data_IF_656891549895
#
_entry.id   IF_656891549895
#
_cell.length_a   1.000
_cell.length_b   1.000
_cell.length_c   1.000
_cell.angle_alpha   90.00
_cell.angle_beta   90.00
_cell.angle_gamma   90.00
#
_symmetry.space_group_name_H-M   'P 1'
#
loop_
_entity.id
_entity.type
_entity.pdbx_description
1 polymer ?
#
# COMPACT_ATOMS: atom_id res chain seq x y z
N UNK A 1 55.26 55.48 1.67
CA UNK A 1 55.23 53.71 1.34
C UNK A 1 54.01 53.71 1.43
N UNK A 2 53.03 53.51 0.40
CA UNK A 2 51.66 53.49 0.09
C UNK A 2 51.44 52.07 0.93
N UNK A 3 50.12 52.03 1.75
CA UNK A 3 49.74 51.26 2.58
C UNK A 3 48.83 50.08 2.08
N UNK A 4 49.42 49.28 0.97
CA UNK A 4 48.49 48.20 0.42
C UNK A 4 47.60 46.70 1.32
N UNK A 5 46.48 47.81 2.07
CA UNK A 5 45.42 46.72 2.17
C UNK A 5 45.01 46.48 1.49
N UNK A 6 45.50 44.65 1.50
CA UNK A 6 44.28 43.82 0.58
C UNK A 6 43.00 43.70 0.69
N UNK A 7 42.61 43.74 -0.15
CA UNK A 7 40.77 44.40 -0.48
C UNK A 7 40.30 42.79 -0.22
N UNK A 8 38.96 43.10 0.83
CA UNK A 8 38.51 41.63 1.35
C UNK A 8 38.09 41.14 -0.07
N UNK A 9 38.41 39.60 -0.49
CA UNK A 9 37.48 38.80 -1.14
C UNK A 9 36.46 38.50 -0.58
N UNK A 10 35.35 38.78 -1.18
CA UNK A 10 33.62 38.56 -1.30
C UNK A 10 33.73 36.87 -1.46
N UNK A 11 33.49 36.42 -0.62
CA UNK A 11 33.58 34.98 -0.73
C UNK A 11 31.94 34.61 -1.17
N UNK A 12 31.64 33.98 -2.94
CA UNK A 12 30.78 34.07 -2.75
C UNK A 12 29.80 33.25 -2.13
N UNK A 13 28.41 34.14 -1.59
CA UNK A 13 27.40 33.36 -0.61
C UNK A 13 26.76 32.33 -1.37
N UNK A 14 26.56 32.42 -2.62
CA UNK A 14 25.78 31.40 -3.27
C UNK A 14 26.05 30.10 -2.75
N UNK A 15 27.80 29.92 -2.49
CA UNK A 15 28.09 28.30 -2.48
C UNK A 15 27.00 27.74 -0.81
N UNK A 16 26.95 28.70 -0.25
CA UNK A 16 26.10 28.20 1.23
C UNK A 16 24.44 28.02 0.84
N UNK A 17 24.37 28.13 -0.16
CA UNK A 17 22.85 27.88 -0.87
C UNK A 17 22.91 26.85 -1.53
N UNK A 18 24.07 26.03 -1.73
CA UNK A 18 23.41 25.16 -2.70
C UNK A 18 23.58 23.68 -2.04
N UNK A 19 24.10 23.44 -0.24
CA UNK A 19 23.62 22.46 0.12
C UNK A 19 22.31 22.28 0.62
N UNK A 20 21.44 23.75 0.75
CA UNK A 20 19.96 23.49 0.84
C UNK A 20 19.36 23.49 -0.20
N UNK A 21 19.63 23.68 -1.41
CA UNK A 21 18.91 23.84 -2.80
C UNK A 21 19.35 22.38 -3.20
N UNK A 22 20.26 21.44 -2.83
CA UNK A 22 19.85 20.30 -3.16
C UNK A 22 19.52 19.41 -2.19
N UNK A 23 19.29 19.30 -0.73
CA UNK A 23 18.43 18.78 0.14
C UNK A 23 16.80 19.17 -0.61
N UNK A 24 16.52 20.42 -1.13
CA UNK A 24 15.14 20.66 -1.58
C UNK A 24 14.82 19.85 -2.85
N UNK A 25 16.01 19.75 -3.74
CA UNK A 25 15.73 18.85 -4.90
C UNK A 25 15.83 17.40 -4.88
N UNK A 26 16.37 16.77 -3.25
CA UNK A 26 16.30 15.52 -3.31
C UNK A 26 14.75 15.02 -2.27
N UNK A 27 14.06 15.80 -1.92
CA UNK A 27 13.23 16.07 -1.55
C UNK A 27 12.13 15.71 -2.12
N UNK A 28 11.95 16.68 -3.04
CA UNK A 28 11.64 17.08 -4.22
C UNK A 28 11.26 15.35 -5.26
N UNK A 29 12.51 14.78 -5.31
CA UNK A 29 12.72 13.50 -6.21
C UNK A 29 12.27 12.21 -5.49
N UNK A 30 12.24 12.51 -3.96
CA UNK A 30 12.16 11.56 -3.33
C UNK A 30 9.96 11.45 -3.05
N UNK A 31 9.73 12.62 -2.81
CA UNK A 31 8.07 12.84 -3.11
C UNK A 31 7.63 12.27 -4.14
N UNK A 32 8.25 12.49 -5.61
CA UNK A 32 7.38 12.12 -6.82
C UNK A 32 7.71 10.88 -7.40
N UNK A 33 8.83 10.61 -6.67
CA UNK A 33 9.12 8.94 -6.44
C UNK A 33 8.28 8.02 -6.01
N UNK A 34 7.52 8.93 -4.57
CA UNK A 34 6.94 8.12 -3.51
C UNK A 34 5.14 7.55 -4.29
N UNK A 35 5.19 9.33 -4.39
CA UNK A 35 3.76 9.52 -5.64
C UNK A 35 3.39 8.90 -6.64
N UNK A 36 4.69 8.55 -7.75
CA UNK A 36 4.45 7.48 -8.84
C UNK A 36 4.41 5.60 -7.71
N UNK A 37 4.98 5.38 -7.24
CA UNK A 37 5.19 4.29 -6.39
C UNK A 37 3.35 4.12 -5.97
N UNK A 38 2.85 4.90 -5.15
CA UNK A 38 1.63 4.89 -4.78
C UNK A 38 0.24 4.53 -5.65
N UNK A 39 0.66 5.37 -6.79
CA UNK A 39 -0.24 5.19 -7.93
C UNK A 39 -0.11 3.95 -8.49
N UNK A 40 1.04 3.42 -8.92
CA UNK A 40 1.57 2.24 -9.79
C UNK A 40 0.52 0.84 -8.90
N UNK A 41 0.82 1.13 -7.13
CA UNK A 41 0.16 0.15 -6.51
C UNK A 41 -1.47 0.22 -6.40
N UNK A 42 -1.97 0.82 -7.18
CA UNK A 42 -3.51 0.84 -7.57
C UNK A 42 -3.85 0.17 -9.00
N UNK A 43 -2.71 0.61 -9.74
CA UNK A 43 -2.91 -0.27 -10.96
C UNK A 43 -2.78 -2.24 -10.80
N UNK A 44 -1.94 -1.59 -10.51
CA UNK A 44 -1.12 -3.68 -9.82
C UNK A 44 -2.38 -4.37 -9.15
N UNK A 45 -2.83 -3.98 -7.89
CA UNK A 45 -4.10 -4.05 -7.15
C UNK A 45 -5.29 -4.56 -8.65
N UNK A 46 -5.84 -3.97 -9.33
CA UNK A 46 -6.97 -3.61 -9.70
C UNK A 46 -6.82 -4.71 -11.12
N UNK A 47 -5.33 -4.53 -11.52
CA UNK A 47 -5.19 -5.93 -12.25
C UNK A 47 -4.92 -7.19 -11.87
N UNK A 48 -4.46 -7.55 -10.83
CA UNK A 48 -4.78 -8.47 -10.19
C UNK A 48 -5.99 -9.18 -9.55
N UNK A 49 -6.73 -8.03 -9.30
CA UNK A 49 -7.89 -8.50 -9.34
C UNK A 49 -9.02 -8.52 -10.04
N UNK A 50 -8.78 -8.24 -11.17
CA UNK A 50 -9.40 -8.56 -12.72
C UNK A 50 -8.97 -10.01 -13.34
N UNK A 51 -7.52 -10.12 -12.47
CA UNK A 51 -6.97 -11.54 -13.35
C UNK A 51 -7.77 -12.76 -12.02
N UNK A 52 -8.14 -12.28 -11.01
CA UNK A 52 -8.61 -13.17 -10.03
C UNK A 52 -9.60 -13.53 -9.85
N UNK A 53 -10.61 -12.30 -10.39
CA UNK A 53 -12.11 -12.39 -10.81
C UNK A 53 -12.04 -13.29 -12.29
N UNK A 54 -11.46 -14.01 -13.30
CA UNK A 54 -11.24 -15.00 -13.89
C UNK A 54 -11.21 -15.78 -13.92
N UNK A 55 -10.48 -16.03 -12.10
CA UNK A 55 -10.48 -17.31 -11.39
C UNK A 55 -11.95 -17.57 -10.77
N UNK A 56 -12.92 -16.58 -10.69
CA UNK A 56 -14.19 -17.15 -9.87
C UNK A 56 -14.17 -16.77 -8.70
N UNK A 57 -12.97 -15.40 -8.27
CA UNK A 57 -12.79 -15.05 -6.95
C UNK A 57 -12.78 -13.54 -7.01
N UNK A 58 -14.03 -12.69 -6.87
CA UNK A 58 -14.22 -11.51 -6.62
C UNK A 58 -14.03 -10.67 -5.25
N UNK A 59 -12.88 -9.86 -5.49
CA UNK A 59 -12.38 -9.04 -4.80
C UNK A 59 -13.02 -7.96 -4.68
N UNK A 60 -13.70 -7.01 -3.75
CA UNK A 60 -14.42 -5.98 -3.67
C UNK A 60 -13.44 -4.71 -3.00
N UNK A 61 -13.67 -3.70 -2.47
CA UNK A 61 -13.09 -2.79 -1.83
C UNK A 61 -13.83 -1.75 -1.78
N UNK A 62 -14.83 -1.47 -0.69
CA UNK A 62 -15.70 -0.42 -0.98
C UNK A 62 -15.42 1.20 -0.48
N UNK A 63 -14.09 1.13 0.28
CA UNK A 63 -13.15 2.57 0.21
C UNK A 63 -11.88 2.19 -0.03
N UNK A 64 -11.38 2.16 -0.98
CA UNK A 64 -9.30 2.24 -1.26
C UNK A 64 -8.80 3.34 -0.62
N UNK A 65 -7.82 3.51 0.15
CA UNK A 65 -6.71 4.83 0.37
C UNK A 65 -5.54 4.20 0.20
N UNK A 66 -4.32 5.22 0.00
CA UNK A 66 -3.26 4.94 0.08
C UNK A 66 -2.55 5.76 0.75
N UNK A 67 -1.46 5.20 1.64
CA UNK A 67 -0.78 6.70 2.60
C UNK A 67 0.35 6.10 3.33
N UNK A 68 1.18 7.15 4.47
CA UNK A 68 2.45 6.26 4.56
C UNK A 68 3.66 6.91 4.39
N UNK A 69 3.53 8.14 3.30
CA UNK A 69 4.60 8.98 3.06
C UNK A 69 5.43 9.24 4.02
N UNK A 70 6.67 8.96 4.05
CA UNK A 70 7.70 9.33 2.76
C UNK A 70 7.92 7.95 2.76
N UNK A 71 8.10 7.02 3.97
CA UNK A 71 8.87 6.36 4.28
C UNK A 71 7.98 4.52 3.72
N UNK A 72 7.09 4.58 3.88
CA UNK A 72 6.07 3.43 3.90
C UNK A 72 4.81 3.51 2.56
N UNK A 73 4.35 2.66 2.27
CA UNK A 73 3.00 2.62 1.55
C UNK A 73 1.62 1.90 2.49
N UNK A 74 0.42 2.23 2.58
CA UNK A 74 -0.19 1.94 3.16
C UNK A 74 -1.12 1.91 2.90
N UNK A 75 -1.92 0.53 2.00
CA UNK A 75 -3.10 -0.38 1.23
C UNK A 75 -4.45 -0.06 2.15
N UNK A 76 -5.19 0.81 2.45
CA UNK A 76 -5.96 0.96 3.35
C UNK A 76 -7.50 0.09 2.75
N UNK A 77 -8.49 -0.85 3.00
CA UNK A 77 -9.72 -1.07 2.51
C UNK A 77 -10.48 -1.13 3.11
N UNK A 78 -11.20 -0.40 3.44
CA UNK A 78 -12.86 -0.84 4.21
C UNK A 78 -13.74 -1.22 3.52
N UNK A 79 -14.41 -1.96 4.13
CA UNK A 79 -15.81 -3.11 3.82
C UNK A 79 -15.13 -3.62 2.62
N UNK A 80 -14.06 -4.72 3.03
CA UNK A 80 -13.27 -5.67 1.67
C UNK A 80 -14.59 -6.53 1.67
N UNK A 81 -14.73 -7.62 0.65
CA UNK A 81 -15.34 -8.19 0.71
C UNK A 81 -14.50 -9.07 -0.29
N UNK A 82 -14.69 -10.64 -0.51
CA UNK A 82 -14.92 -11.35 -1.57
C UNK A 82 -15.94 -12.35 -1.68
N UNK A 83 -16.20 -12.86 -2.87
CA UNK A 83 -16.96 -13.11 -3.74
C UNK A 83 -17.06 -14.67 -4.19
N UNK A 84 -17.01 -15.65 -3.97
CA UNK A 84 -16.41 -16.67 -4.63
C UNK A 84 -18.05 -17.22 -5.78
N UNK A 85 -17.54 -17.27 -7.09
CA UNK A 85 -18.29 -17.45 -8.34
C UNK A 85 -18.06 -18.79 -8.67
N UNK A 86 -19.25 -19.61 -8.85
CA UNK A 86 -18.97 -20.97 -9.64
C UNK A 86 -18.77 -20.83 -10.69
N UNK A 87 -17.81 -21.69 -11.45
CA UNK A 87 -17.70 -21.65 -13.47
C UNK A 87 -18.71 -22.36 -13.66
N UNK A 88 -19.23 -23.35 -12.90
CA UNK A 88 -20.32 -24.05 -13.58
C UNK A 88 -21.42 -23.27 -14.31
N UNK A 89 -22.32 -23.94 -14.95
CA UNK A 89 -23.50 -23.17 -16.05
C UNK A 89 -24.13 -22.49 -14.84
N UNK A 90 -24.22 -21.02 -15.36
CA UNK A 90 -25.15 -20.42 -14.19
C UNK A 90 -23.99 -19.40 -13.76
N UNK A 91 -23.48 -19.02 -13.50
CA UNK A 91 -22.32 -18.03 -12.76
C UNK A 91 -22.72 -17.42 -11.57
N UNK A 92 -22.85 -18.31 -10.64
CA UNK A 92 -23.84 -17.73 -9.77
C UNK A 92 -22.81 -17.48 -8.05
N UNK A 93 -22.97 -16.19 -7.45
CA UNK A 93 -22.23 -16.55 -6.21
C UNK A 93 -22.96 -17.40 -5.27
N UNK A 94 -21.68 -18.52 -4.84
CA UNK A 94 -21.68 -19.04 -4.25
C UNK A 94 -21.89 -18.59 -2.70
N UNK A 95 -21.30 -17.79 -2.60
CA UNK A 95 -20.42 -17.80 -0.85
C UNK A 95 -19.84 -16.22 -1.23
N UNK A 96 -20.38 -15.34 -0.08
CA UNK A 96 -19.81 -13.84 0.17
C UNK A 96 -18.79 -13.80 1.63
N UNK A 97 -17.78 -13.27 1.15
CA UNK A 97 -17.24 -13.43 3.03
C UNK A 97 -16.48 -11.50 2.81
N UNK A 98 -17.34 -11.17 4.06
CA UNK A 98 -16.83 -9.60 4.39
C UNK A 98 -15.99 -9.22 5.93
N UNK A 99 -15.29 -8.27 5.41
CA UNK A 99 -14.33 -7.91 6.61
C UNK A 99 -13.88 -6.31 6.80
N UNK A 100 -14.08 -5.79 8.10
CA UNK A 100 -14.52 -4.53 7.99
C UNK A 100 -13.57 -3.60 7.75
N UNK A 101 -11.85 -3.96 7.97
CA UNK A 101 -10.90 -3.33 7.43
C UNK A 101 -9.89 -4.25 7.20
N UNK A 102 -9.29 -3.73 5.98
CA UNK A 102 -7.56 -4.39 5.63
C UNK A 102 -6.75 -3.25 5.84
N UNK A 103 -5.63 -3.57 5.85
CA UNK A 103 -4.76 -2.42 6.05
C UNK A 103 -3.27 -3.35 5.87
N UNK A 104 -2.80 -3.21 4.44
CA UNK A 104 -1.62 -3.70 3.84
C UNK A 104 -0.62 -2.46 4.52
N UNK A 105 0.93 -2.86 5.00
CA UNK A 105 1.80 -2.23 4.85
C UNK A 105 3.12 -2.66 4.41
N UNK A 106 3.56 -1.75 3.76
CA UNK A 106 4.92 -2.26 2.62
C UNK A 106 6.05 -0.59 3.30
N UNK A 107 6.68 -1.34 4.03
CA UNK A 107 8.08 -0.23 3.98
C UNK A 107 8.84 -0.14 2.62
N UNK A 108 9.35 1.16 2.10
CA UNK A 108 9.76 1.60 0.62
C UNK A 108 11.01 0.41 0.95
N UNK A 109 12.21 1.00 1.66
CA UNK A 109 13.47 -0.21 1.81
C UNK A 109 13.39 -1.07 2.16
N UNK A 110 12.41 -1.97 2.29
CA UNK A 110 11.99 -3.24 2.86
C UNK A 110 10.95 -4.00 2.13
N UNK A 111 10.66 -3.75 0.26
CA UNK A 111 9.83 -4.05 -0.09
C UNK A 111 8.96 -6.06 -0.14
N UNK A 112 10.06 -6.36 0.15
CA UNK A 112 9.78 -7.86 0.26
C UNK A 112 8.81 -8.38 1.62
N UNK A 113 9.04 -7.13 2.80
CA UNK A 113 8.11 -7.60 4.14
C UNK A 113 7.03 -6.78 3.90
N UNK A 114 5.60 -7.47 3.76
CA UNK A 114 4.20 -6.91 3.73
C UNK A 114 3.77 -7.24 5.22
N UNK A 115 3.14 -6.16 5.55
CA UNK A 115 2.46 -6.22 7.31
C UNK A 115 0.82 -6.60 6.72
N UNK A 116 0.06 -7.41 6.70
CA UNK A 116 -1.53 -7.10 6.76
C UNK A 116 -1.99 -7.20 8.03
N UNK A 117 -2.87 -6.26 8.35
CA UNK A 117 -3.92 -6.13 9.29
C UNK A 117 -5.44 -6.31 9.25
N UNK A 118 -6.01 -7.11 10.45
CA UNK A 118 -7.53 -7.37 9.69
C UNK A 118 -8.09 -6.80 10.88
N UNK A 119 -9.19 -6.01 10.86
CA UNK A 119 -10.14 -5.57 11.75
C UNK A 119 -11.31 -6.25 11.49
N UNK A 120 -11.93 -6.97 12.60
CA UNK A 120 -13.15 -7.21 12.96
C UNK A 120 -14.26 -6.12 12.26
N UNK A 121 -15.59 -6.56 12.02
CA UNK A 121 -15.93 -8.22 12.22
C UNK A 121 -15.71 -8.97 11.12
N UNK A 122 -15.15 -10.06 10.64
CA UNK A 122 -15.89 -10.94 9.34
C UNK A 122 -17.23 -11.48 9.69
N UNK A 123 -17.77 -11.19 8.37
CA UNK A 123 -19.09 -12.19 7.71
C UNK A 123 -19.01 -12.99 6.68
N UNK A 124 -19.37 -14.20 7.08
CA UNK A 124 -19.72 -14.85 6.19
C UNK A 124 -21.17 -15.62 5.86
N UNK A 125 -21.54 -15.32 4.61
CA UNK A 125 -22.92 -15.37 3.73
C UNK A 125 -23.29 -16.01 2.69
N UNK A 126 -24.07 -17.48 2.84
CA UNK A 126 -24.37 -17.72 1.81
C UNK A 126 -25.23 -17.32 0.48
N UNK A 127 -24.92 -17.29 -0.65
CA UNK A 127 -25.99 -16.48 -1.57
C UNK A 127 -27.44 -16.27 -1.29
N UNK A 128 -27.09 -14.84 -1.46
CA UNK A 128 -28.43 -13.82 -0.96
C UNK A 128 -29.17 -14.11 0.13
N UNK A 129 -28.44 -14.90 1.35
CA UNK A 129 -28.41 -14.99 2.40
C UNK A 129 -28.21 -14.16 3.55
N UNK A 130 -28.37 -13.91 4.26
CA UNK A 130 -28.39 -13.07 5.72
C UNK A 130 -26.83 -13.58 5.97
N UNK A 131 -26.20 -13.25 6.65
CA UNK A 131 -24.81 -13.23 7.31
C UNK A 131 -24.97 -14.67 7.97
N UNK A 132 -24.85 -16.46 7.99
CA UNK A 132 -24.77 -17.25 8.46
C UNK A 132 -23.74 -17.31 9.64
N UNK A 133 -22.43 -16.67 9.52
CA UNK A 133 -21.47 -16.44 10.31
C UNK A 133 -21.10 -14.81 10.91
N UNK A 134 -21.10 -14.43 11.88
CA UNK A 134 -19.65 -13.36 12.26
C UNK A 134 -19.03 -13.61 13.45
N UNK A 135 -17.44 -13.27 13.35
CA UNK A 135 -16.35 -13.66 13.27
C UNK A 135 -15.74 -12.05 14.44
N UNK A 136 -15.60 -12.09 15.83
CA UNK A 136 -14.92 -10.55 16.09
C UNK A 136 -13.96 -11.29 16.48
N UNK A 137 -12.40 -10.39 16.63
CA UNK A 137 -11.47 -9.66 17.20
C UNK A 137 -11.09 -8.99 17.62
N UNK A 138 -10.20 -8.61 18.29
CA UNK A 138 -9.44 -7.48 18.63
C UNK A 138 -8.78 -6.87 17.49
N UNK A 139 -7.49 -7.45 17.08
CA UNK A 139 -6.45 -7.18 15.93
C UNK A 139 -6.28 -8.77 15.32
N UNK A 140 -6.74 -8.84 14.08
CA UNK A 140 -5.72 -9.89 13.13
C UNK A 140 -4.41 -9.25 12.62
N UNK A 141 -3.03 -9.95 12.48
CA UNK A 141 -1.91 -9.11 11.98
C UNK A 141 -1.19 -10.63 11.58
N UNK A 142 -1.02 -10.63 10.12
CA UNK A 142 -0.36 -11.23 9.25
C UNK A 142 1.10 -10.87 8.78
N UNK A 143 2.00 -11.48 8.56
CA UNK A 143 3.20 -10.42 7.87
C UNK A 143 3.70 -11.96 7.22
N UNK A 144 4.15 -11.49 5.83
CA UNK A 144 4.56 -12.18 4.36
C UNK A 144 6.12 -12.05 4.54
N UNK A 145 6.90 -12.45 4.31
CA UNK A 145 8.13 -11.86 3.45
C UNK A 145 8.29 -12.75 1.98
N UNK A 146 9.02 -11.98 1.35
CA UNK A 146 9.58 -12.60 -0.03
C UNK A 146 8.68 -12.41 -1.59
N UNK A 147 7.72 -11.22 -1.25
CA UNK A 147 6.89 -10.70 -2.24
C UNK A 147 7.91 -10.23 -2.90
N UNK A 148 7.36 -9.56 -4.54
CA UNK A 148 6.31 -10.83 -5.36
C UNK A 148 6.96 -11.98 -5.73
N UNK A 149 8.14 -12.43 -5.48
CA UNK A 149 8.66 -13.68 -5.83
C UNK A 149 7.57 -14.47 -4.68
N UNK A 150 8.27 -16.37 -4.44
CA UNK A 150 8.02 -16.76 -3.79
C UNK A 150 7.87 -16.28 -2.43
N UNK A 151 7.08 -16.42 -1.23
CA UNK A 151 6.91 -16.26 0.18
C UNK A 151 7.83 -17.31 0.64
N UNK A 152 8.43 -17.03 1.31
CA UNK A 152 9.99 -17.72 2.12
C UNK A 152 9.41 -17.61 3.69
N UNK A 153 8.60 -16.74 4.03
CA UNK A 153 8.05 -16.91 5.47
C UNK A 153 6.52 -16.18 5.71
N UNK A 154 5.55 -16.69 5.84
CA UNK A 154 4.39 -15.94 6.22
C UNK A 154 4.45 -16.85 8.34
N UNK A 155 4.13 -15.38 9.32
CA UNK A 155 3.84 -15.57 10.17
C UNK A 155 1.96 -15.10 10.77
N UNK A 156 1.31 -15.62 11.59
CA UNK A 156 0.20 -14.61 11.81
C UNK A 156 -0.37 -14.79 13.52
#
# INVERSE_FOLDING_TARGET
MPDMTPAPRRRPLWRLFIMPALLVVAAAAWSAFWFYAASEVGVRADAWRAQEAKAGRVYDCGKRSVAGFPFRLEVRCDDASVSLVSQTAGAQEAFTARLGEILVIAQIYQPKLLIAEFKAPATLADRGQPPSMKVNWTLGRSSVYGLPDIPQRADI
#
